data_IF_645681124283
#
_entry.id   IF_645681124283
#
_cell.length_a   1.000
_cell.length_b   1.000
_cell.length_c   1.000
_cell.angle_alpha   90.00
_cell.angle_beta   90.00
_cell.angle_gamma   90.00
#
_symmetry.space_group_name_H-M   'P 1'
#
loop_
_entity.id
_entity.type
_entity.pdbx_description
1 polymer ?
#
# COMPACT_ATOMS: atom_id res chain seq x y z
N UNK A 1 -35.25 -10.60 14.27
CA UNK A 1 -35.56 -10.52 12.91
C UNK A 1 -33.89 -10.69 12.51
N UNK A 2 -32.89 -11.70 12.93
CA UNK A 2 -31.71 -11.96 12.38
C UNK A 2 -31.54 -11.62 10.99
N UNK A 3 -31.29 -10.52 10.77
CA UNK A 3 -30.61 -10.65 9.45
C UNK A 3 -29.15 -10.88 9.27
N UNK A 4 -28.75 -12.29 9.48
CA UNK A 4 -27.04 -12.44 8.84
C UNK A 4 -27.26 -12.50 7.41
N UNK A 5 -27.27 -11.21 7.07
CA UNK A 5 -27.00 -10.73 5.42
C UNK A 5 -25.60 -11.22 5.41
N UNK A 6 -25.36 -12.22 4.52
CA UNK A 6 -24.40 -13.09 4.36
C UNK A 6 -22.83 -11.96 3.63
N UNK A 7 -22.17 -11.89 3.84
CA UNK A 7 -21.19 -10.27 3.16
C UNK A 7 -20.50 -10.20 2.44
N UNK A 8 -20.43 -12.03 1.93
CA UNK A 8 -19.85 -12.18 0.43
C UNK A 8 -20.58 -12.46 -0.56
N UNK A 9 -20.03 -12.33 -1.88
CA UNK A 9 -20.42 -12.82 -3.10
C UNK A 9 -21.01 -11.18 -3.66
N UNK A 10 -20.62 -10.57 -3.07
CA UNK A 10 -20.84 -8.79 -3.28
C UNK A 10 -19.95 -8.54 -4.12
N UNK A 11 -19.86 -9.44 -5.44
CA UNK A 11 -19.28 -8.64 -6.71
C UNK A 11 -19.33 -7.22 -7.30
N UNK A 12 -19.89 -6.79 -7.29
CA UNK A 12 -20.70 -5.10 -7.40
C UNK A 12 -19.92 -4.20 -6.55
N UNK A 13 -19.67 -4.24 -5.03
CA UNK A 13 -19.10 -3.60 -4.37
C UNK A 13 -17.29 -4.01 -4.49
N UNK A 14 -16.79 -5.48 -4.25
CA UNK A 14 -15.43 -5.94 -4.84
C UNK A 14 -14.99 -5.05 -6.33
N UNK A 15 -15.73 -5.01 -7.44
CA UNK A 15 -15.30 -4.10 -8.46
C UNK A 15 -15.46 -3.04 -8.16
N UNK A 16 -16.23 -2.07 -7.26
CA UNK A 16 -16.23 -0.90 -7.35
C UNK A 16 -15.28 -0.21 -6.51
N UNK A 17 -14.80 -1.24 -5.34
CA UNK A 17 -13.79 -0.96 -4.80
C UNK A 17 -12.34 -0.99 -5.39
N UNK A 18 -11.97 -2.05 -6.27
CA UNK A 18 -11.21 -1.70 -7.04
C UNK A 18 -11.16 -1.06 -7.90
N UNK A 19 -11.91 -0.11 -8.97
CA UNK A 19 -12.21 0.32 -9.73
C UNK A 19 -11.35 1.77 -9.20
N UNK A 20 -12.29 2.01 -7.61
CA UNK A 20 -11.50 3.18 -7.08
C UNK A 20 -10.23 3.56 -6.41
N UNK A 21 -10.04 2.84 -5.69
CA UNK A 21 -8.57 2.57 -5.29
C UNK A 21 -7.45 2.21 -6.45
N UNK A 22 -7.53 1.33 -7.59
CA UNK A 22 -6.94 1.16 -8.65
C UNK A 22 -6.58 2.98 -9.55
N UNK A 23 -7.80 3.40 -9.84
CA UNK A 23 -8.31 4.23 -10.43
C UNK A 23 -7.87 5.69 -10.01
N UNK A 24 -7.51 5.36 -8.66
CA UNK A 24 -7.58 6.83 -7.83
C UNK A 24 -5.73 6.78 -7.79
N UNK A 25 -5.36 5.53 -7.85
CA UNK A 25 -3.61 5.67 -7.43
C UNK A 25 -3.28 5.57 -8.48
N UNK A 26 -3.95 5.15 -10.33
CA UNK A 26 -3.58 5.60 -11.59
C UNK A 26 -3.31 7.24 -11.92
N UNK A 27 -4.31 7.73 -11.07
CA UNK A 27 -4.70 9.17 -11.06
C UNK A 27 -3.05 9.61 -10.86
N UNK A 28 -2.15 9.40 -9.61
CA UNK A 28 -1.51 10.06 -9.35
C UNK A 28 -0.10 9.15 -9.86
N UNK A 29 -0.27 8.33 -10.16
CA UNK A 29 1.01 7.39 -10.67
C UNK A 29 1.24 7.55 -12.23
N UNK A 30 0.48 7.90 -13.16
CA UNK A 30 0.55 7.69 -14.16
C UNK A 30 1.65 7.04 -14.95
N UNK A 31 1.57 5.74 -15.18
CA UNK A 31 2.85 5.05 -15.79
C UNK A 31 2.89 5.12 -17.04
N UNK A 32 4.46 5.41 -17.47
CA UNK A 32 4.58 5.81 -18.59
C UNK A 32 5.94 4.74 -18.95
N UNK A 33 6.95 4.35 -18.10
CA UNK A 33 7.64 3.34 -18.83
C UNK A 33 7.58 1.84 -18.12
N UNK A 34 7.96 0.74 -18.72
CA UNK A 34 7.55 -0.69 -18.74
C UNK A 34 8.18 -0.96 -16.75
N UNK A 35 8.85 -0.43 -16.29
CA UNK A 35 9.29 -0.16 -14.76
C UNK A 35 7.51 0.18 -13.97
N UNK A 36 7.42 1.76 -14.78
CA UNK A 36 6.20 2.03 -13.71
C UNK A 36 5.16 1.33 -13.75
N UNK A 37 4.57 0.33 -15.20
CA UNK A 37 3.75 -0.15 -14.95
C UNK A 37 3.98 -1.87 -14.41
N UNK A 38 5.11 -2.05 -14.28
CA UNK A 38 5.27 -3.38 -13.07
C UNK A 38 5.09 -2.78 -11.71
N UNK A 39 5.41 -1.89 -11.25
CA UNK A 39 5.12 -1.65 -9.74
C UNK A 39 3.45 -1.37 -9.59
N UNK A 40 2.78 -0.03 -10.66
CA UNK A 40 1.41 -0.07 -10.58
C UNK A 40 0.98 -1.43 -10.72
N UNK A 41 1.02 -2.44 -11.89
CA UNK A 41 0.26 -3.63 -11.50
C UNK A 41 0.59 -4.53 -10.28
N UNK A 42 1.50 -4.59 -9.46
CA UNK A 42 1.99 -5.06 -8.75
C UNK A 42 0.80 -4.93 -7.78
N UNK A 43 0.58 -3.32 -7.17
CA UNK A 43 0.11 -2.86 -6.86
C UNK A 43 -1.66 -3.30 -6.95
N UNK A 44 -1.88 -3.15 -8.52
CA UNK A 44 -3.40 -3.61 -8.80
C UNK A 44 -3.33 -4.98 -8.64
N UNK A 45 -2.31 -5.86 -8.98
CA UNK A 45 -3.14 -7.06 -8.30
C UNK A 45 -3.07 -7.28 -6.63
N UNK A 46 -2.52 -6.37 -5.86
CA UNK A 46 -2.95 -6.39 -4.51
C UNK A 46 -4.11 -6.09 -4.12
N UNK A 47 -3.94 -5.35 -4.46
CA UNK A 47 -5.90 -4.35 -4.58
C UNK A 47 -7.55 -5.33 -5.16
N UNK A 48 -7.24 -5.91 -6.49
CA UNK A 48 -7.84 -7.36 -6.92
C UNK A 48 -7.65 -8.23 -5.83
N UNK A 49 -6.80 -8.44 -5.57
CA UNK A 49 -6.72 -9.76 -4.78
C UNK A 49 -7.45 -9.48 -2.81
N UNK A 50 -7.15 -8.86 -2.55
CA UNK A 50 -7.92 -7.80 -1.28
C UNK A 50 -9.18 -7.78 -1.09
N UNK A 51 -9.70 -7.18 -2.40
CA UNK A 51 -11.49 -6.90 -2.49
C UNK A 51 -12.37 -8.09 -3.13
N UNK A 52 -11.38 -8.63 -3.94
CA UNK A 52 -12.32 -10.12 -4.15
C UNK A 52 -12.34 -10.40 -2.69
N UNK A 53 -11.60 -10.95 -2.00
CA UNK A 53 -11.28 -11.89 -0.77
C UNK A 53 -12.59 -11.11 0.40
N UNK A 54 -12.08 -9.53 0.29
CA UNK A 54 -13.14 -8.81 1.22
C UNK A 54 -14.59 -9.06 0.51
N UNK A 55 -14.71 -9.02 -0.07
CA UNK A 55 -16.45 -8.99 -0.64
C UNK A 55 -16.93 -10.02 -1.84
N UNK A 56 -15.84 -10.92 -2.57
CA UNK A 56 -16.34 -11.58 -3.22
C UNK A 56 -16.35 -12.96 -2.77
N UNK A 57 -15.35 -13.78 -2.63
CA UNK A 57 -15.37 -15.05 -2.49
C UNK A 57 -13.83 -14.74 -1.12
N UNK A 58 -14.61 -15.61 -0.52
CA UNK A 58 -13.18 -15.25 1.42
C UNK A 58 -12.50 -16.67 0.99
N UNK A 59 -11.58 -16.63 0.38
CA UNK A 59 -10.79 -17.80 0.38
C UNK A 59 -10.06 -18.48 1.28
N UNK A 60 -9.39 -16.86 2.23
CA UNK A 60 -8.86 -16.94 3.69
C UNK A 60 -10.05 -18.07 5.00
N UNK A 61 -11.09 -17.31 4.63
CA UNK A 61 -11.57 -17.38 5.58
C UNK A 61 -12.40 -19.11 5.40
N UNK A 62 -12.61 -19.16 4.24
CA UNK A 62 -12.78 -20.60 3.85
C UNK A 62 -11.83 -21.71 3.78
N UNK A 63 -10.45 -21.56 3.49
CA UNK A 63 -8.96 -22.44 4.00
C UNK A 63 -9.13 -22.00 5.19
N UNK A 64 -9.52 -21.23 6.04
CA UNK A 64 -9.34 -21.40 7.72
C UNK A 64 -10.24 -21.93 8.31
N UNK A 65 -11.54 -22.25 7.74
CA UNK A 65 -12.57 -22.39 8.52
C UNK A 65 -12.40 -23.61 10.05
N UNK A 66 -12.14 -24.36 9.77
CA UNK A 66 -11.95 -25.68 10.01
C UNK A 66 -11.21 -25.42 11.68
N UNK A 67 -10.48 -24.50 11.68
CA UNK A 67 -9.32 -23.98 12.47
C UNK A 67 -10.03 -23.03 13.16
N UNK A 68 -10.76 -22.44 12.36
CA UNK A 68 -11.32 -20.67 12.85
C UNK A 68 -12.72 -21.40 13.94
N UNK A 69 -13.35 -22.42 12.99
CA UNK A 69 -14.43 -23.35 14.10
C UNK A 69 -14.26 -23.66 15.31
N UNK A 70 -13.33 -24.34 15.30
CA UNK A 70 -12.39 -25.01 16.36
C UNK A 70 -12.50 -24.50 17.78
N UNK A 71 -11.98 -23.21 17.25
CA UNK A 71 -11.67 -22.26 18.44
C UNK A 71 -11.69 -21.09 19.18
N UNK A 72 -12.97 -20.53 17.27
CA UNK A 72 -14.10 -19.61 17.85
C UNK A 72 -15.27 -19.59 17.47
N UNK A 73 -16.19 -20.93 18.08
CA UNK A 73 -17.14 -21.61 17.57
C UNK A 73 -18.37 -20.63 18.02
N UNK A 74 -18.54 -19.55 18.32
CA UNK A 74 -19.55 -18.44 18.24
C UNK A 74 -19.13 -17.43 17.38
N UNK A 75 -18.36 -17.27 16.23
CA UNK A 75 -17.87 -16.64 15.17
C UNK A 75 -18.72 -16.66 14.50
N UNK A 76 -19.78 -15.73 13.65
CA UNK A 76 -20.16 -16.18 12.10
C UNK A 76 -19.01 -15.63 10.88
N UNK A 77 -18.94 -16.85 10.49
CA UNK A 77 -17.54 -16.91 9.88
C UNK A 77 -17.74 -16.27 8.12
N UNK A 78 -19.29 -16.11 8.17
CA UNK A 78 -19.84 -15.75 7.11
C UNK A 78 -20.22 -14.27 7.41
N UNK A 79 -20.04 -13.56 8.52
CA UNK A 79 -20.22 -12.06 8.62
C UNK A 79 -19.13 -11.58 8.33
N UNK A 80 -19.06 -9.92 7.65
CA UNK A 80 -17.73 -9.04 7.42
C UNK A 80 -17.27 -9.31 8.46
N UNK A 81 -17.08 -8.83 9.74
CA UNK A 81 -16.54 -8.94 10.91
C UNK A 81 -15.72 -10.15 11.03
N UNK A 82 -15.86 -10.81 10.36
CA UNK A 82 -14.82 -12.32 10.28
C UNK A 82 -13.89 -12.11 9.33
N UNK A 83 -13.46 -11.38 8.60
CA UNK A 83 -12.48 -11.12 8.01
C UNK A 83 -11.74 -10.26 8.30
N UNK A 84 -12.08 -9.18 9.85
CA UNK A 84 -11.13 -8.13 10.17
C UNK A 84 -10.64 -9.08 11.38
N UNK A 85 -9.79 -10.39 11.01
CA UNK A 85 -8.20 -11.53 11.93
C UNK A 85 -7.88 -10.94 12.95
N UNK A 86 -7.41 -10.34 13.17
CA UNK A 86 -6.53 -9.68 13.67
C UNK A 86 -7.38 -9.87 14.69
N UNK A 87 -8.64 -9.28 14.97
CA UNK A 87 -10.21 -8.76 15.97
C UNK A 87 -10.54 -10.12 16.66
N UNK A 88 -10.67 -10.72 15.38
CA UNK A 88 -11.24 -12.07 15.94
C UNK A 88 -10.33 -13.13 16.47
N UNK A 89 -8.66 -12.86 16.24
CA UNK A 89 -8.15 -13.72 17.29
C UNK A 89 -7.63 -13.45 18.08
N UNK A 90 -7.88 -11.33 18.47
CA UNK A 90 -7.26 -11.16 20.11
C UNK A 90 -8.40 -11.33 20.73
N UNK A 91 -9.30 -12.10 20.30
CA UNK A 91 -10.26 -12.49 21.02
C UNK A 91 -11.47 -10.63 21.39
N UNK A 92 -11.39 -9.70 20.84
CA UNK A 92 -12.05 -8.08 21.04
C UNK A 92 -13.76 -8.21 20.90
N UNK A 93 -14.25 -7.92 21.97
CA UNK A 93 -15.62 -7.35 21.59
C UNK A 93 -15.67 -6.17 21.26
N UNK A 94 -17.19 -6.10 20.57
CA UNK A 94 -17.32 -4.89 20.18
C UNK A 94 -17.20 -4.35 18.22
N UNK A 95 -17.26 -3.55 17.74
CA UNK A 95 -17.26 -3.18 16.71
C UNK A 95 -15.56 -3.14 16.21
N UNK A 96 -15.20 -4.13 15.12
CA UNK A 96 -14.17 -3.79 14.73
C UNK A 96 -13.52 -2.48 13.83
N UNK A 97 -14.49 -2.05 12.90
CA UNK A 97 -13.85 -0.56 12.63
C UNK A 97 -13.96 0.36 13.70
N UNK A 98 -13.88 0.21 14.71
CA UNK A 98 -13.58 1.41 16.21
C UNK A 98 -12.41 1.05 16.58
N UNK A 99 -11.67 -0.26 16.01
CA UNK A 99 -10.80 -0.70 16.73
C UNK A 99 -8.90 0.13 16.48
N UNK A 100 -7.73 0.10 17.27
CA UNK A 100 -7.54 0.70 17.17
C UNK A 100 -6.38 0.44 16.01
N UNK A 101 -6.47 -1.14 15.64
CA UNK A 101 -5.79 -1.36 14.13
C UNK A 101 -6.45 -0.73 12.63
N UNK A 102 -7.66 -0.66 13.22
CA UNK A 102 -8.78 -0.16 12.09
C UNK A 102 -8.51 1.25 11.89
N UNK A 103 -8.33 1.93 13.12
CA UNK A 103 -8.15 3.34 12.65
C UNK A 103 -6.65 3.92 12.47
N UNK A 104 -5.16 2.75 12.44
CA UNK A 104 -4.25 2.79 11.98
C UNK A 104 -4.24 2.50 10.96
N UNK A 105 -4.88 1.73 9.94
CA UNK A 105 -5.24 1.14 8.86
C UNK A 105 -5.45 2.40 8.09
N UNK A 106 -6.40 3.11 8.29
CA UNK A 106 -7.04 4.44 8.11
C UNK A 106 -5.81 5.52 7.65
N UNK A 107 -5.27 5.56 8.62
CA UNK A 107 -4.07 6.80 9.23
C UNK A 107 -3.16 6.05 8.03
N UNK A 108 -2.70 4.56 7.97
CA UNK A 108 -1.65 4.37 6.92
C UNK A 108 -1.96 4.51 5.44
N UNK A 109 -3.26 4.30 4.86
CA UNK A 109 -3.98 3.93 3.83
C UNK A 109 -4.10 5.60 3.93
N UNK A 110 -4.41 6.48 4.15
CA UNK A 110 -4.23 7.85 3.92
C UNK A 110 -3.03 8.70 3.55
N UNK A 111 -2.39 8.67 4.65
CA UNK A 111 -0.79 8.95 4.35
C UNK A 111 0.03 8.11 3.09
N UNK A 112 -0.73 6.69 2.76
CA UNK A 112 0.04 6.45 1.53
C UNK A 112 -0.16 6.86 0.12
N UNK A 113 -1.60 7.32 0.04
CA UNK A 113 -1.83 8.04 -0.87
C UNK A 113 -1.32 9.23 -1.29
N UNK A 114 -1.70 9.90 0.33
CA UNK A 114 -1.09 11.79 0.47
C UNK A 114 0.48 11.56 -0.25
N UNK A 115 1.03 10.65 0.35
CA UNK A 115 2.51 10.64 -0.02
C UNK A 115 2.61 10.24 -1.41
N UNK A 116 1.82 9.56 -2.02
CA UNK A 116 1.86 9.21 -3.63
C UNK A 116 1.49 10.26 -4.66
N UNK A 117 0.51 11.65 -3.85
CA UNK A 117 -0.02 12.22 -4.74
C UNK A 117 0.75 13.40 -4.58
N UNK A 118 1.64 13.92 -3.75
CA UNK A 118 2.69 14.85 -3.20
C UNK A 118 3.99 14.15 -4.17
N UNK A 119 4.08 12.67 -4.26
CA UNK A 119 5.78 12.43 -4.90
C UNK A 119 5.41 12.53 -6.51
N UNK A 120 4.17 12.70 -6.92
CA UNK A 120 3.14 12.64 -8.10
C UNK A 120 3.51 13.82 -8.66
N UNK A 121 3.52 14.91 -8.07
CA UNK A 121 2.96 16.32 -8.55
C UNK A 121 4.66 16.89 -8.38
N UNK A 122 5.78 16.27 -7.87
CA UNK A 122 6.93 16.84 -7.33
C UNK A 122 7.92 16.06 -8.88
N UNK A 123 7.57 14.54 -9.21
CA UNK A 123 7.98 14.25 -10.03
C UNK A 123 7.42 13.95 -11.53
N UNK A 124 6.38 14.91 -12.17
CA UNK A 124 5.37 15.59 -13.40
C UNK A 124 6.19 16.27 -13.60
N UNK A 125 6.59 17.78 -12.40
CA UNK A 125 7.37 18.65 -12.98
C UNK A 125 8.95 18.93 -13.26
N UNK A 126 9.23 17.63 -12.55
CA UNK A 126 10.94 17.46 -12.65
C UNK A 126 10.88 16.91 -14.18
N UNK A 127 10.08 15.85 -14.49
CA UNK A 127 10.32 15.48 -15.95
C UNK A 127 10.07 16.23 -17.01
N UNK A 128 8.91 16.87 -17.11
CA UNK A 128 8.55 18.12 -17.97
C UNK A 128 9.66 18.98 -18.06
N UNK A 129 10.77 19.17 -17.10
CA UNK A 129 11.83 19.72 -16.94
C UNK A 129 13.36 19.02 -17.85
N UNK A 130 13.41 17.68 -17.85
CA UNK A 130 14.42 16.86 -17.50
C UNK A 130 15.13 16.73 -16.83
N UNK A 131 14.41 17.26 -15.17
CA UNK A 131 15.52 17.52 -14.24
C UNK A 131 15.29 16.47 -13.38
N UNK A 132 16.40 16.33 -12.20
CA UNK A 132 16.42 15.52 -11.01
C UNK A 132 15.26 15.60 -10.04
N UNK A 133 13.86 15.02 -9.98
CA UNK A 133 13.56 15.49 -9.08
C UNK A 133 14.03 15.20 -7.14
N UNK A 134 13.79 16.33 -6.52
CA UNK A 134 14.86 16.42 -5.13
C UNK A 134 14.34 17.55 -4.28
N UNK A 135 12.86 17.75 -4.75
CA UNK A 135 12.00 18.56 -3.72
C UNK A 135 10.98 18.46 -3.15
N UNK A 136 10.58 18.62 -2.16
CA UNK A 136 9.09 17.49 -1.69
C UNK A 136 9.70 16.05 -1.25
N UNK A 137 8.86 15.68 -1.01
CA UNK A 137 8.65 14.14 -0.74
C UNK A 137 10.28 13.49 -1.04
N UNK A 138 10.83 13.98 -2.18
CA UNK A 138 12.48 13.65 -2.72
C UNK A 138 13.20 14.31 -1.87
N UNK A 139 12.83 15.16 -1.25
CA UNK A 139 14.64 16.21 -0.27
C UNK A 139 14.71 14.94 0.67
N UNK A 140 13.87 14.13 1.62
CA UNK A 140 13.41 13.03 2.36
C UNK A 140 14.08 12.02 2.29
N UNK A 141 13.61 11.48 0.70
CA UNK A 141 14.09 9.46 0.02
C UNK A 141 13.60 10.13 -0.94
N UNK A 142 14.46 8.75 -1.76
CA UNK A 142 14.40 8.72 -2.98
C UNK A 142 13.71 8.52 -3.97
N UNK A 143 12.69 7.20 -3.06
CA UNK A 143 11.45 6.45 -3.43
C UNK A 143 9.93 6.73 -2.73
N UNK A 144 10.25 7.99 -2.92
CA UNK A 144 8.39 8.03 -2.16
C UNK A 144 6.75 7.55 -2.64
N UNK A 145 7.38 6.86 -3.78
CA UNK A 145 5.78 6.52 -4.55
C UNK A 145 5.85 4.98 -3.89
N UNK A 146 6.93 4.07 -3.94
CA UNK A 146 7.25 2.80 -2.96
C UNK A 146 6.84 2.91 -1.93
N UNK A 147 7.33 3.56 -1.05
CA UNK A 147 6.81 3.95 0.33
C UNK A 147 5.41 4.08 -0.12
N UNK A 148 4.46 5.21 -0.17
CA UNK A 148 3.25 5.13 -0.76
C UNK A 148 2.57 3.68 -0.66
N UNK A 149 2.77 3.36 -1.72
CA UNK A 149 2.12 1.52 -2.11
C UNK A 149 2.39 1.03 -0.75
N UNK A 150 3.56 0.37 -0.44
CA UNK A 150 3.85 -0.34 0.60
C UNK A 150 3.19 0.35 2.16
N UNK A 151 3.02 1.76 2.33
CA UNK A 151 1.96 2.13 3.22
C UNK A 151 0.44 1.75 3.13
N UNK A 152 -0.12 1.73 2.38
CA UNK A 152 -0.99 1.58 1.57
C UNK A 152 -1.76 -0.08 1.76
N UNK A 153 -1.03 -0.81 1.28
CA UNK A 153 -1.35 -2.25 1.13
C UNK A 153 -1.08 -2.52 2.93
N UNK A 154 0.53 -1.79 3.74
CA UNK A 154 0.18 -2.62 5.23
C UNK A 154 -1.02 -2.01 5.52
N UNK A 155 -1.53 -0.67 5.54
CA UNK A 155 -2.99 -0.45 6.31
C UNK A 155 -3.91 -1.39 5.98
N UNK A 156 -4.39 -1.88 4.28
CA UNK A 156 -4.97 -2.95 4.24
C UNK A 156 -4.50 -3.99 5.22
N UNK A 157 -3.63 -4.71 5.25
CA UNK A 157 -3.38 -5.73 5.54
C UNK A 157 -3.45 -5.91 7.66
N UNK A 158 -3.68 -4.47 7.56
CA UNK A 158 -4.24 -4.34 9.39
C UNK A 158 -5.29 -4.40 9.90
N UNK A 159 -6.46 -4.00 8.28
CA UNK A 159 -7.58 -3.80 8.23
C UNK A 159 -7.86 -5.35 8.12
N UNK A 160 -7.81 -6.08 6.82
CA UNK A 160 -8.21 -7.08 6.30
C UNK A 160 -7.16 -8.37 6.04
N UNK A 161 -6.60 -8.77 6.83
CA UNK A 161 -5.69 -9.84 6.69
C UNK A 161 -6.40 -10.61 5.85
N UNK A 162 -5.63 -11.20 4.13
CA UNK A 162 -6.11 -12.54 4.15
C UNK A 162 -4.56 -13.20 3.43
N UNK A 163 -4.73 -14.54 3.66
CA UNK A 163 -3.26 -15.46 3.43
C UNK A 163 -2.51 -15.22 1.84
N UNK A 164 -3.54 -14.95 0.51
CA UNK A 164 -3.03 -14.34 -0.28
C UNK A 164 -2.41 -13.34 0.02
N UNK A 165 -2.59 -11.88 0.54
CA UNK A 165 -2.38 -10.32 0.57
C UNK A 165 -1.32 -10.75 1.34
N UNK A 166 -0.96 -11.57 2.49
CA UNK A 166 0.20 -11.78 3.30
C UNK A 166 1.35 -12.30 2.56
N UNK A 167 0.65 -13.22 1.96
CA UNK A 167 2.01 -13.94 0.92
C UNK A 167 2.70 -13.22 -0.04
N UNK A 168 1.39 -12.49 -0.70
CA UNK A 168 2.13 -11.22 -1.44
C UNK A 168 2.58 -10.48 -0.84
N UNK A 169 2.58 -9.62 -0.20
CA UNK A 169 3.06 -8.42 0.72
C UNK A 169 4.52 -8.58 0.48
N UNK A 170 5.26 -9.14 1.16
CA UNK A 170 6.66 -9.51 0.96
C UNK A 170 7.38 -9.34 -0.26
N UNK A 171 6.91 -10.74 -1.13
CA UNK A 171 6.95 -10.47 -2.82
C UNK A 171 6.86 -9.27 -3.25
N UNK A 172 6.03 -8.19 -3.10
CA UNK A 172 6.10 -7.06 -3.59
C UNK A 172 7.14 -5.75 -2.77
N UNK A 173 7.13 -6.27 -1.86
CA UNK A 173 7.99 -4.88 -1.06
C UNK A 173 9.49 -5.38 -1.90
N UNK A 174 9.85 -6.85 -1.71
CA UNK A 174 11.47 -6.98 -2.30
C UNK A 174 11.33 -6.83 -3.74
N UNK A 175 10.20 -6.45 -4.64
CA UNK A 175 10.18 -6.03 -6.34
C UNK A 175 10.14 -4.45 -6.10
N UNK A 176 9.57 -4.08 -5.48
CA UNK A 176 9.96 -2.23 -5.34
C UNK A 176 11.34 -2.31 -4.91
N UNK A 177 12.01 -2.50 -3.67
CA UNK A 177 13.47 -2.35 -3.79
C UNK A 177 13.90 -3.37 -4.65
N UNK A 178 13.93 -4.08 -5.41
CA UNK A 178 14.39 -3.87 -6.87
C UNK A 178 14.23 -2.80 -7.61
N UNK A 179 13.53 -2.70 -7.96
CA UNK A 179 12.46 -1.62 -8.72
C UNK A 179 13.24 -0.62 -8.41
N UNK A 180 13.47 -0.34 -7.37
CA UNK A 180 14.01 1.08 -7.05
C UNK A 180 16.11 1.36 -7.55
N UNK A 181 16.51 -0.10 -6.76
CA UNK A 181 17.90 -0.08 -7.30
C UNK A 181 18.16 -0.01 -9.03
N UNK A 182 16.95 -0.42 -9.92
CA UNK A 182 17.30 -0.60 -11.38
C UNK A 182 16.77 1.08 -11.92
N UNK A 183 16.26 1.89 -11.08
CA UNK A 183 16.13 3.27 -11.17
C UNK A 183 17.05 4.02 -11.05
N UNK A 184 17.56 3.87 -9.98
CA UNK A 184 19.04 4.41 -9.18
C UNK A 184 20.31 4.40 -10.43
N UNK A 185 19.93 2.78 -11.26
CA UNK A 185 21.03 2.91 -11.88
C UNK A 185 20.75 3.63 -13.02
N UNK A 186 19.58 3.88 -13.80
CA UNK A 186 19.13 4.74 -14.97
C UNK A 186 19.68 6.12 -14.14
N UNK A 187 18.76 6.53 -13.20
CA UNK A 187 19.10 7.99 -13.04
C UNK A 187 20.09 8.45 -12.82
N UNK A 188 21.42 7.66 -12.58
CA UNK A 188 22.94 7.94 -12.70
C UNK A 188 23.51 8.20 -13.43
N UNK A 189 22.78 7.25 -14.65
CA UNK A 189 23.74 7.08 -16.29
C UNK A 189 23.15 8.20 -16.93
N UNK A 190 22.01 8.90 -16.26
CA UNK A 190 21.03 10.16 -16.65
C UNK A 190 21.51 11.88 -16.33
N UNK A 191 21.66 11.54 -14.88
CA UNK A 191 22.08 12.50 -14.04
C UNK A 191 23.44 12.95 -13.77
N UNK A 192 24.45 11.65 -14.21
CA UNK A 192 25.29 11.78 -13.78
C UNK A 192 25.73 12.06 -12.02
N UNK A 193 27.19 13.35 -12.06
CA UNK A 193 27.11 13.81 -10.78
C UNK A 193 26.35 14.23 -10.10
N UNK A 194 25.14 14.77 -10.58
CA UNK A 194 24.20 15.50 -9.50
C UNK A 194 23.46 14.29 -9.10
N UNK A 195 23.52 12.99 -10.07
CA UNK A 195 22.73 12.18 -9.08
C UNK A 195 23.33 11.44 -8.20
N UNK A 196 24.72 11.51 -8.09
CA UNK A 196 25.50 10.83 -6.74
C UNK A 196 25.33 12.11 -5.40
N UNK A 197 25.24 12.96 -6.11
CA UNK A 197 25.39 14.05 -4.65
C UNK A 197 24.20 14.25 -4.35
N UNK A 198 22.93 13.65 -4.77
CA UNK A 198 21.67 13.56 -4.63
C UNK A 198 21.58 12.38 -3.63
N UNK A 199 21.88 11.45 -4.30
CA UNK A 199 21.88 10.08 -3.72
C UNK A 199 22.89 10.02 -2.13
N UNK A 200 24.22 10.62 -2.13
CA UNK A 200 24.59 10.41 -0.92
C UNK A 200 24.00 11.25 0.18
N UNK A 201 22.96 12.61 -0.21
CA UNK A 201 22.20 13.07 1.23
C UNK A 201 21.03 12.04 1.11
N UNK A 202 20.48 11.72 -0.06
CA UNK A 202 18.84 11.42 0.37
C UNK A 202 19.24 10.13 0.81
N UNK A 203 18.30 9.23 1.54
CA UNK A 203 18.38 8.00 2.06
C UNK A 203 17.28 7.20 0.97
N UNK A 204 16.92 6.43 0.96
CA UNK A 204 16.48 5.30 -0.10
C UNK A 204 14.81 5.66 0.06
N UNK A 205 14.55 4.88 1.20
CA UNK A 205 13.27 4.84 1.79
C UNK A 205 12.58 5.51 2.87
N UNK A 206 13.63 5.53 3.83
CA UNK A 206 13.57 5.83 5.37
C UNK A 206 13.99 6.94 5.58
N UNK A 207 13.60 8.46 6.02
CA UNK A 207 13.98 9.48 6.08
C UNK A 207 14.81 9.31 7.57
N UNK A 208 16.26 9.92 7.58
CA UNK A 208 17.12 10.11 8.19
C UNK A 208 16.54 10.78 9.82
N UNK A 209 16.36 10.09 10.76
CA UNK A 209 16.05 11.04 12.05
C UNK A 209 17.08 11.46 12.77
N UNK A 210 17.14 13.06 12.49
CA UNK A 210 18.03 14.00 12.98
C UNK A 210 18.73 14.80 12.39
N UNK A 211 18.52 15.22 10.83
CA UNK A 211 18.81 15.83 10.23
C UNK A 211 18.12 16.95 10.27
N UNK A 212 17.49 17.94 11.10
CA UNK A 212 16.63 18.94 10.98
C UNK A 212 17.99 20.18 10.15
N UNK A 213 17.66 20.07 9.16
CA UNK A 213 17.79 21.81 8.81
C UNK A 213 19.07 22.41 9.28
N UNK A 214 20.35 22.13 8.28
CA UNK A 214 21.41 23.16 8.04
C UNK A 214 20.97 23.84 6.35
N UNK A 215 19.93 24.33 6.42
CA UNK A 215 19.69 25.47 5.10
C UNK A 215 20.56 26.86 5.94
N UNK A 216 22.07 25.83 4.87
CA UNK A 216 22.77 27.60 4.97
C UNK A 216 22.57 28.29 3.61
N UNK A 217 21.78 29.34 4.12
CA UNK A 217 21.37 30.84 3.37
C UNK A 217 22.94 30.67 2.32
N UNK A 218 23.38 30.57 1.76
CA UNK A 218 24.82 31.50 0.16
C UNK A 218 23.98 32.00 -0.85
#
# INVERSE_FOLDING_TARGET
MDTTSNSYGLWGLAILNIVVFVGFAFTFFKPSTPRDWRSFGAFSAFMVALFVEMYGFPLTIYLASGWLQSHYPQVNLLSHDAGHLWWTLTGQRGNAHFGALHILSVVLVGAGFWLLAKAWHVLYHAQRRHSLATAGPYARIRHPQYVGFVLIMLGFLLQWPTLLTLAMFPVLVFMYVRLAHSEEAASEREFGQAWREYAARTPRFTPRLGASGQVQAR
#
